data_IF_047674758388
#
_entry.id   IF_047674758388
#
_cell.length_a   1.000
_cell.length_b   1.000
_cell.length_c   1.000
_cell.angle_alpha   90.00
_cell.angle_beta   90.00
_cell.angle_gamma   90.00
#
_symmetry.space_group_name_H-M   'P 1'
#
loop_
_entity.id
_entity.type
_entity.pdbx_description
1 polymer ?
#
# COMPACT_ATOMS: atom_id res chain seq x y z
N UNK A 1 -3.16 4.01 -4.73
CA UNK A 1 -4.31 4.38 -5.84
C UNK A 1 -4.45 3.08 -6.64
N UNK A 2 -3.70 2.60 -7.63
CA UNK A 2 -3.24 2.07 -8.50
C UNK A 2 -3.58 0.32 -7.79
N UNK A 3 -2.79 -0.13 -6.69
CA UNK A 3 -3.43 -1.45 -5.55
C UNK A 3 -4.62 -1.30 -5.34
N UNK A 4 -5.00 -0.25 -4.67
CA UNK A 4 -6.74 -0.20 -4.44
C UNK A 4 -7.41 -0.34 -5.41
N UNK A 5 -7.68 0.15 -6.84
CA UNK A 5 -7.96 -0.22 -7.94
C UNK A 5 -8.19 -1.61 -8.41
N UNK A 6 -7.01 -2.23 -8.22
CA UNK A 6 -6.81 -3.49 -8.25
C UNK A 6 -7.32 -4.69 -7.49
N UNK A 7 -7.24 -4.58 -6.30
CA UNK A 7 -8.01 -4.72 -4.90
C UNK A 7 -9.24 -4.89 -5.27
N UNK A 8 -9.78 -3.65 -5.82
CA UNK A 8 -11.10 -3.69 -5.61
C UNK A 8 -12.28 -4.00 -6.98
N UNK A 9 -11.18 -4.27 -8.12
CA UNK A 9 -11.52 -4.80 -9.17
C UNK A 9 -11.70 -6.67 -9.11
N UNK A 10 -10.47 -6.93 -7.89
CA UNK A 10 -10.74 -8.59 -7.84
C UNK A 10 -11.99 -8.34 -6.88
N UNK A 11 -11.96 -7.67 -5.95
CA UNK A 11 -13.16 -8.23 -4.81
C UNK A 11 -14.68 -8.16 -5.58
N UNK A 12 -15.09 -6.57 -5.88
CA UNK A 12 -16.47 -6.50 -6.70
C UNK A 12 -17.05 -7.62 -7.24
N UNK A 13 -15.85 -8.15 -8.51
CA UNK A 13 -16.45 -9.28 -9.03
C UNK A 13 -16.54 -10.43 -8.16
N UNK A 14 -15.67 -11.15 -7.39
CA UNK A 14 -15.56 -12.11 -6.36
C UNK A 14 -16.90 -12.24 -5.77
N UNK A 15 -17.27 -11.18 -4.77
CA UNK A 15 -18.56 -10.92 -4.21
C UNK A 15 -20.01 -11.52 -5.10
N UNK A 16 -20.02 -10.74 -6.24
CA UNK A 16 -20.85 -10.93 -7.00
C UNK A 16 -21.06 -12.12 -8.11
N UNK A 17 -20.27 -13.15 -8.17
CA UNK A 17 -20.05 -13.90 -9.03
C UNK A 17 -20.10 -15.66 -8.00
N UNK A 18 -20.29 -15.87 -6.76
CA UNK A 18 -20.18 -16.71 -5.97
C UNK A 18 -19.28 -17.27 -5.93
N UNK A 19 -18.13 -17.03 -6.99
CA UNK A 19 -16.54 -17.61 -6.80
C UNK A 19 -16.16 -17.56 -5.90
N UNK A 20 -15.49 -18.33 -4.25
CA UNK A 20 -14.88 -18.78 -3.77
C UNK A 20 -13.88 -17.69 -3.98
N UNK A 21 -13.48 -16.41 -2.96
CA UNK A 21 -12.88 -15.29 -2.65
C UNK A 21 -11.44 -15.64 -2.15
N UNK A 22 -10.45 -16.14 -2.93
CA UNK A 22 -8.96 -16.74 -2.37
C UNK A 22 -8.39 -15.69 -1.57
N UNK A 23 -8.56 -14.79 -1.68
CA UNK A 23 -8.14 -13.73 -0.65
C UNK A 23 -8.30 -13.63 0.63
N UNK A 24 -7.62 -13.48 2.12
CA UNK A 24 -8.65 -13.44 2.90
C UNK A 24 -9.18 -12.24 3.07
N UNK A 25 -10.45 -12.04 3.89
CA UNK A 25 -10.39 -11.17 4.39
C UNK A 25 -10.25 -9.88 5.02
N UNK A 26 -9.01 -10.82 5.43
CA UNK A 26 -7.87 -9.67 6.42
C UNK A 26 -6.69 -9.25 5.72
N UNK A 27 -6.27 -10.02 4.60
CA UNK A 27 -5.66 -9.12 3.72
C UNK A 27 -6.44 -8.14 2.94
N UNK A 28 -7.24 -8.15 2.50
CA UNK A 28 -8.26 -7.02 1.86
C UNK A 28 -7.83 -5.68 3.06
N UNK A 29 -8.88 -6.22 4.24
CA UNK A 29 -8.82 -4.95 5.31
C UNK A 29 -7.94 -4.00 5.68
N UNK A 30 -6.93 -5.02 5.83
CA UNK A 30 -5.65 -4.96 5.80
C UNK A 30 -5.15 -3.50 4.66
N UNK A 31 -5.21 -4.03 3.77
CA UNK A 31 -4.79 -3.49 2.58
C UNK A 31 -6.00 -2.27 2.40
N UNK A 32 -6.60 -2.29 2.20
CA UNK A 32 -7.59 -0.74 2.70
C UNK A 32 -7.58 -0.20 3.30
N UNK A 33 -7.27 -0.51 4.44
CA UNK A 33 -7.01 0.39 5.87
C UNK A 33 -5.81 0.94 5.66
N UNK A 34 -4.89 0.49 5.21
CA UNK A 34 -3.70 1.24 4.93
C UNK A 34 -3.75 2.09 3.42
N UNK A 35 -4.19 2.07 2.72
CA UNK A 35 -4.42 2.54 1.59
C UNK A 35 -5.27 3.87 1.85
N UNK A 36 -6.40 3.36 2.37
CA UNK A 36 -6.78 4.45 2.77
C UNK A 36 -6.43 5.57 4.22
N UNK A 37 -5.95 4.82 4.84
CA UNK A 37 -5.11 5.89 5.63
C UNK A 37 -4.16 6.93 4.87
N UNK A 38 -3.38 6.41 3.82
CA UNK A 38 -2.37 6.77 3.17
C UNK A 38 -2.90 7.74 2.10
N UNK A 39 -4.00 7.74 1.77
CA UNK A 39 -5.06 8.95 0.77
C UNK A 39 -4.91 10.00 1.53
N UNK A 40 -5.58 10.16 2.99
CA UNK A 40 -5.76 10.98 4.00
C UNK A 40 -4.95 11.63 4.56
N UNK A 41 -3.54 11.04 4.78
CA UNK A 41 -2.50 11.50 4.80
C UNK A 41 -1.82 12.28 3.64
N UNK A 42 -2.08 11.80 2.54
CA UNK A 42 -1.46 12.86 1.32
C UNK A 42 -2.22 13.78 0.98
N UNK A 43 -3.26 13.70 1.63
CA UNK A 43 -4.12 14.95 1.19
C UNK A 43 -3.99 16.04 2.27
N UNK A 44 -3.66 15.68 3.67
CA UNK A 44 -3.47 16.37 4.34
C UNK A 44 -2.11 16.89 4.10
N UNK A 45 -0.92 16.11 3.61
CA UNK A 45 0.14 17.05 3.30
C UNK A 45 -0.04 17.65 2.04
N UNK A 46 -0.87 17.88 1.48
CA UNK A 46 -1.18 18.74 -0.03
C UNK A 46 -1.58 19.66 0.57
N UNK A 47 -2.79 19.94 1.10
CA UNK A 47 -3.37 21.31 1.90
C UNK A 47 -2.14 21.64 2.98
N UNK A 48 -1.88 21.17 3.68
CA UNK A 48 -0.60 21.75 4.36
C UNK A 48 0.81 22.52 3.45
N UNK A 49 0.83 22.00 2.79
CA UNK A 49 1.70 22.79 1.32
C UNK A 49 1.53 24.07 0.91
N UNK A 50 -0.42 23.99 0.57
CA UNK A 50 -0.77 24.90 -0.24
C UNK A 50 -1.22 25.98 1.08
N UNK A 51 -1.51 25.52 1.98
CA UNK A 51 -1.27 26.77 3.14
C UNK A 51 0.22 27.16 3.70
N UNK A 52 1.01 27.13 2.76
CA UNK A 52 2.71 27.10 3.14
C UNK A 52 3.06 26.99 4.78
N UNK A 53 2.42 26.16 5.56
CA UNK A 53 3.08 26.05 6.71
C UNK A 53 3.66 24.84 6.60
N UNK A 54 4.95 25.40 8.04
CA UNK A 54 6.46 24.82 8.07
C UNK A 54 5.87 23.10 8.40
N UNK A 55 5.81 21.97 8.04
CA UNK A 55 5.81 21.03 8.69
C UNK A 55 7.07 19.97 9.17
N UNK A 56 7.28 20.53 10.58
CA UNK A 56 8.55 19.44 11.48
C UNK A 56 8.87 18.50 10.38
N UNK A 57 10.25 18.27 10.34
CA UNK A 57 10.28 16.95 9.42
C UNK A 57 10.61 15.82 10.75
N UNK A 58 10.89 16.08 11.82
CA UNK A 58 10.60 14.84 12.69
C UNK A 58 9.31 14.38 12.89
N UNK A 59 8.03 14.71 12.89
CA UNK A 59 6.93 14.94 12.17
C UNK A 59 6.31 13.89 10.91
N UNK A 60 7.06 14.32 9.32
CA UNK A 60 7.41 14.14 8.25
C UNK A 60 8.15 13.03 8.33
N UNK A 61 8.73 12.40 9.31
CA UNK A 61 9.98 11.18 9.43
C UNK A 61 9.10 10.49 10.13
N UNK A 62 8.39 10.30 10.95
CA UNK A 62 7.40 9.31 11.51
C UNK A 62 6.07 9.24 10.65
N UNK A 63 5.68 9.69 9.81
CA UNK A 63 4.56 9.67 8.72
C UNK A 63 5.07 8.63 7.73
N UNK A 64 6.15 9.20 7.11
CA UNK A 64 7.28 8.52 6.37
C UNK A 64 7.63 7.17 6.96
N UNK A 65 7.97 7.17 7.91
CA UNK A 65 8.40 5.46 8.50
C UNK A 65 7.29 4.39 8.72
N UNK A 66 6.10 5.40 9.37
CA UNK A 66 4.40 4.78 9.57
C UNK A 66 4.06 4.20 8.27
N UNK A 67 4.25 5.00 7.19
CA UNK A 67 4.02 4.79 5.55
C UNK A 67 4.63 3.58 5.49
N UNK A 68 6.22 3.28 5.21
CA UNK A 68 7.25 2.52 4.66
C UNK A 68 6.62 1.14 5.62
N UNK A 69 6.36 1.18 6.96
CA UNK A 69 5.62 -0.11 7.87
C UNK A 69 4.99 -0.97 6.89
N UNK A 70 3.64 -0.04 7.23
CA UNK A 70 2.21 0.04 6.39
C UNK A 70 2.71 -1.09 4.94
N UNK A 71 3.05 -0.10 4.10
CA UNK A 71 3.00 -0.95 2.42
C UNK A 71 3.56 -1.75 2.73
N UNK A 72 4.76 -2.20 3.83
CA UNK A 72 5.64 -3.87 3.51
C UNK A 72 4.90 -4.47 4.05
N UNK A 73 3.89 -4.58 5.41
CA UNK A 73 3.17 -5.36 5.83
C UNK A 73 2.12 -5.40 4.77
N UNK A 74 1.59 -4.61 3.71
CA UNK A 74 0.76 -4.90 2.94
C UNK A 74 1.16 -5.68 1.71
N UNK A 75 2.23 -5.34 1.13
CA UNK A 75 2.64 -5.83 -0.02
C UNK A 75 3.39 -7.67 0.73
N UNK A 76 3.50 -7.81 1.75
CA UNK A 76 4.02 -9.38 2.10
C UNK A 76 2.87 -10.08 2.63
N UNK A 77 1.74 -9.50 2.78
CA UNK A 77 0.36 -10.03 3.14
C UNK A 77 -0.47 -10.52 1.91
N UNK A 78 -0.13 -9.62 0.47
CA UNK A 78 -0.71 -9.69 -0.64
C UNK A 78 -0.37 -10.62 -1.64
N UNK A 79 1.10 -10.65 -1.44
CA UNK A 79 2.01 -11.76 -1.82
C UNK A 79 1.88 -13.37 -1.49
N UNK A 80 1.99 -13.28 -0.26
CA UNK A 80 1.56 -14.62 0.57
C UNK A 80 0.43 -15.11 0.45
N UNK A 81 -0.75 -14.36 0.34
CA UNK A 81 -2.02 -14.75 0.11
C UNK A 81 -1.85 -15.16 -1.50
N UNK A 82 -1.18 -14.49 -2.59
CA UNK A 82 -0.98 -14.81 -4.11
C UNK A 82 -0.43 -16.05 -3.93
N UNK A 83 0.63 -16.44 -3.46
CA UNK A 83 1.58 -17.75 -3.67
C UNK A 83 0.57 -18.84 -3.01
N UNK A 84 0.28 -18.83 -1.68
CA UNK A 84 -0.44 -19.52 -1.31
C UNK A 84 -1.67 -20.11 -2.07
N UNK A 85 -2.37 -18.87 -3.09
CA UNK A 85 -3.61 -19.56 -4.11
C UNK A 85 -2.83 -20.06 -5.25
N UNK A 86 -1.80 -19.51 -5.60
CA UNK A 86 -0.75 -20.12 -6.74
C UNK A 86 -0.22 -22.05 -6.78
N UNK A 87 0.01 -22.03 -5.28
CA UNK A 87 0.14 -23.83 -5.02
C UNK A 87 -1.22 -24.30 -4.53
N UNK A 88 -2.40 -24.07 -4.57
CA UNK A 88 -3.57 -24.82 -4.17
C UNK A 88 -4.17 -24.87 -5.99
N UNK A 89 -3.16 -24.69 -6.97
CA UNK A 89 -3.81 -25.41 -7.98
C UNK A 89 -5.11 -25.50 -8.58
N UNK A 90 -6.16 -24.59 -8.35
CA UNK A 90 -7.54 -24.74 -8.04
C UNK A 90 -7.60 -24.51 -9.59
N UNK A 91 -8.41 -25.45 -10.70
CA UNK A 91 -8.54 -25.32 -12.03
C UNK A 91 -9.67 -25.14 -12.05
N UNK A 92 -10.56 -24.48 -13.25
CA UNK A 92 -9.72 -22.92 -13.88
C UNK A 92 -9.25 -21.71 -12.99
N UNK A 93 -7.73 -21.70 -13.28
CA UNK A 93 -7.27 -20.56 -12.56
C UNK A 93 -8.09 -19.20 -13.36
N UNK A 94 -8.39 -18.37 -12.63
CA UNK A 94 -8.92 -16.71 -13.35
C UNK A 94 -7.79 -16.20 -13.05
N UNK A 95 -6.50 -16.49 -14.21
CA UNK A 95 -4.95 -16.03 -14.18
C UNK A 95 -4.98 -14.66 -14.73
N UNK A 96 -6.12 -13.59 -15.07
CA UNK A 96 -6.58 -12.29 -14.60
C UNK A 96 -5.95 -11.99 -13.32
N UNK A 97 -7.19 -12.50 -12.33
CA UNK A 97 -7.15 -11.83 -11.16
C UNK A 97 -5.54 -12.50 -10.35
N UNK A 98 -4.93 -13.42 -10.63
CA UNK A 98 -3.63 -13.80 -10.02
C UNK A 98 -3.00 -12.77 -10.86
N UNK A 99 -2.94 -11.79 -11.94
CA UNK A 99 -1.65 -11.20 -12.26
C UNK A 99 -2.21 -9.65 -11.69
N UNK A 100 -3.29 -9.68 -11.82
CA UNK A 100 -3.86 -8.24 -10.77
C UNK A 100 -3.74 -8.38 -9.37
N UNK A 101 -3.53 -9.65 -8.82
CA UNK A 101 -2.46 -9.81 -7.30
C UNK A 101 -1.53 -9.22 -7.13
N UNK A 102 -0.42 -10.32 -7.71
CA UNK A 102 0.85 -9.85 -8.15
C UNK A 102 1.33 -8.81 -8.25
N UNK A 103 0.40 -7.83 -9.22
CA UNK A 103 0.98 -6.80 -9.59
C UNK A 103 0.89 -5.76 -8.70
N UNK A 104 -0.26 -6.06 -8.04
CA UNK A 104 -1.01 -4.89 -6.59
C UNK A 104 -0.17 -4.90 -5.29
N UNK A 105 0.55 -6.24 -5.62
CA UNK A 105 1.93 -6.68 -4.56
C UNK A 105 3.07 -6.18 -4.70
N UNK A 106 3.22 -6.17 -5.78
CA UNK A 106 4.61 -5.59 -6.67
C UNK A 106 4.43 -4.27 -6.49
N UNK A 107 3.49 -3.08 -7.41
CA UNK A 107 3.54 -1.77 -6.88
C UNK A 107 3.29 -1.20 -5.01
N UNK A 108 3.05 -2.31 -4.59
CA UNK A 108 2.98 -1.67 -3.03
C UNK A 108 4.26 -2.14 -2.69
N UNK A 109 5.11 -2.67 -2.75
CA UNK A 109 6.41 -3.05 -2.84
C UNK A 109 7.35 -1.67 -2.62
N UNK A 110 7.03 -1.77 -4.50
CA UNK A 110 7.47 -0.24 -4.64
C UNK A 110 7.30 0.88 -4.29
N UNK A 111 6.02 1.18 -3.75
CA UNK A 111 5.67 2.10 -2.84
C UNK A 111 6.43 2.13 -1.06
N UNK A 112 6.62 1.22 -0.68
CA UNK A 112 7.51 0.94 0.43
C UNK A 112 8.65 1.64 0.50
N UNK A 113 9.70 0.94 -0.80
CA UNK A 113 10.63 1.61 -1.33
C UNK A 113 11.21 3.27 -1.34
N UNK A 114 10.17 3.34 -1.94
CA UNK A 114 9.78 4.92 -1.70
C UNK A 114 9.65 5.90 -0.55
N UNK A 115 8.74 5.39 0.52
CA UNK A 115 8.72 5.35 1.46
C UNK A 115 10.27 5.35 2.42
N UNK A 116 10.54 4.66 2.13
CA UNK A 116 11.81 4.14 2.93
C UNK A 116 13.19 5.31 2.63
N UNK A 117 13.46 5.62 1.23
CA UNK A 117 14.36 6.53 0.43
C UNK A 117 13.82 7.81 1.04
N UNK A 118 12.76 8.48 0.79
CA UNK A 118 11.57 9.48 1.40
C UNK A 118 12.21 9.80 3.18
N UNK A 119 12.21 8.82 3.74
CA UNK A 119 12.21 8.89 4.95
C UNK A 119 14.24 8.74 5.66
N UNK A 120 14.87 8.19 4.16
CA UNK A 120 16.60 8.57 4.54
C UNK A 120 16.63 9.89 3.90
N UNK A 121 15.87 10.27 3.04
CA UNK A 121 16.19 11.87 2.73
C UNK A 121 16.03 12.75 3.76
N UNK A 122 14.37 12.73 3.86
CA UNK A 122 13.90 13.87 5.21
C UNK A 122 14.79 13.62 6.66
N UNK A 123 15.45 12.23 7.08
CA UNK A 123 16.08 12.33 8.04
C UNK A 123 17.10 13.28 7.77
N UNK A 124 17.88 12.72 7.08
CA UNK A 124 19.50 13.53 6.35
C UNK A 124 19.46 14.86 6.41
N UNK A 125 18.61 15.36 6.15
CA UNK A 125 18.49 17.06 5.54
C UNK A 125 17.59 17.51 6.94
N UNK A 126 16.34 16.76 8.14
CA UNK A 126 16.55 17.66 9.18
C UNK A 126 17.88 17.13 10.23
N UNK A 127 18.83 16.32 9.97
CA UNK A 127 19.39 16.63 10.79
C UNK A 127 20.81 16.98 10.84
N UNK A 128 20.61 17.76 9.23
CA UNK A 128 22.00 18.57 8.90
C UNK A 128 21.72 20.40 9.01
N UNK A 129 20.11 20.23 9.40
CA UNK A 129 19.54 21.41 9.80
C UNK A 129 18.97 22.42 8.51
N UNK A 130 18.74 21.80 7.00
CA UNK A 130 18.30 22.34 6.06
C UNK A 130 16.95 22.57 5.83
N UNK A 131 15.87 22.08 6.69
CA UNK A 131 14.73 21.99 7.07
C UNK A 131 14.29 22.11 8.47
N UNK A 132 13.91 22.77 8.75
CA UNK A 132 12.86 23.12 10.14
C UNK A 132 11.74 22.65 10.25
#
# INVERSE_FOLDING_TARGET
AIAIVCIGLIDDPAHNSRLRVFISTRTVALAYGTFITFLIFSVIYLFGKVVRDNFPWKLSSLLNLTGFILYLATAATILNDWSETKNRNIWPPNTQRLDFLCGAGSVSLIGAVFYLLDLIITARLGMKGEIE
#
